data_IF_915575057807
#
_entry.id   IF_915575057807
#
_cell.length_a   1.000
_cell.length_b   1.000
_cell.length_c   1.000
_cell.angle_alpha   90.00
_cell.angle_beta   90.00
_cell.angle_gamma   90.00
#
_symmetry.space_group_name_H-M   'P 1'
#
loop_
_entity.id
_entity.type
_entity.pdbx_description
1 polymer ?
#
# COMPACT_ATOMS: atom_id res chain seq x y z
N UNK A 1 11.92 9.65 -6.53
CA UNK A 1 11.34 10.71 -6.30
C UNK A 1 9.94 10.68 -5.66
N UNK A 2 9.59 10.50 -4.90
CA UNK A 2 8.18 10.60 -4.64
C UNK A 2 7.20 11.55 -3.36
N UNK A 3 6.17 12.00 -2.95
CA UNK A 3 5.49 12.57 -2.11
C UNK A 3 4.12 12.15 -1.88
N UNK A 4 3.69 12.64 -0.65
CA UNK A 4 2.53 12.43 0.10
C UNK A 4 1.46 13.69 -0.54
N UNK A 5 0.47 12.90 -0.87
CA UNK A 5 -0.58 14.66 -1.64
C UNK A 5 -2.14 13.86 -1.05
N UNK A 6 -2.85 15.05 -1.24
CA UNK A 6 -4.35 14.85 -0.92
C UNK A 6 -5.22 14.01 -2.19
N UNK A 7 -5.52 12.88 -1.92
CA UNK A 7 -5.84 11.86 -3.38
C UNK A 7 -7.23 11.99 -3.50
N UNK A 8 -8.12 13.13 -2.74
CA UNK A 8 -9.40 12.81 -2.81
C UNK A 8 -10.51 12.10 -1.64
N UNK A 9 -11.70 11.21 -2.04
CA UNK A 9 -12.13 10.48 -1.63
C UNK A 9 -11.44 9.70 -0.07
N UNK A 10 -10.21 9.11 -1.24
CA UNK A 10 -9.15 7.96 -0.69
C UNK A 10 -8.54 8.77 0.55
N UNK A 11 -8.78 9.47 0.49
CA UNK A 11 -7.77 10.52 1.48
C UNK A 11 -5.92 10.65 1.15
N UNK A 12 -5.00 10.46 1.44
CA UNK A 12 -3.70 10.98 0.87
C UNK A 12 -3.18 9.66 0.24
N UNK A 13 -2.53 10.07 -0.44
CA UNK A 13 -1.65 8.92 -1.27
C UNK A 13 0.25 9.48 -1.61
N UNK A 14 0.38 8.60 -2.56
CA UNK A 14 1.52 8.71 -2.61
C UNK A 14 1.80 8.92 -4.16
N UNK A 15 2.64 10.45 -4.72
CA UNK A 15 2.55 10.50 -6.14
C UNK A 15 3.84 10.87 -6.62
N UNK A 16 3.87 10.76 -8.23
CA UNK A 16 5.33 10.87 -8.55
C UNK A 16 5.91 11.76 -8.73
N UNK A 17 7.54 11.83 -7.90
CA UNK A 17 8.00 13.23 -8.53
C UNK A 17 8.88 13.33 -9.30
N UNK A 18 8.76 12.24 -10.20
CA UNK A 18 9.19 12.13 -11.38
C UNK A 18 8.34 11.18 -12.31
N UNK A 19 8.88 11.30 -13.56
CA UNK A 19 8.56 9.84 -14.63
C UNK A 19 8.98 8.52 -13.89
N UNK A 20 8.10 7.43 -14.05
CA UNK A 20 8.68 6.41 -13.95
C UNK A 20 8.41 5.44 -15.07
N UNK A 21 9.12 4.76 -16.01
CA UNK A 21 8.51 3.61 -16.58
C UNK A 21 8.54 2.31 -16.39
N UNK A 22 8.71 1.55 -16.88
CA UNK A 22 7.60 -0.35 -16.48
C UNK A 22 9.25 -0.59 -15.78
N UNK A 23 9.18 -1.28 -14.90
CA UNK A 23 10.23 -1.83 -14.43
C UNK A 23 11.17 -1.40 -13.14
N UNK A 24 10.57 -0.11 -13.24
CA UNK A 24 11.74 1.15 -12.38
C UNK A 24 10.84 0.46 -10.89
N UNK A 25 12.19 0.70 -10.36
CA UNK A 25 11.76 0.57 -8.10
C UNK A 25 11.65 2.15 -7.91
N UNK A 26 10.49 2.61 -8.00
CA UNK A 26 10.07 3.53 -6.97
C UNK A 26 10.12 3.49 -5.74
N UNK A 27 10.22 2.62 -4.97
CA UNK A 27 10.58 2.52 -3.29
C UNK A 27 11.19 1.17 -2.96
N UNK A 28 11.97 0.65 -2.02
CA UNK A 28 12.60 -0.24 -1.30
C UNK A 28 12.27 0.23 0.13
N UNK A 29 11.30 -0.28 0.87
CA UNK A 29 10.85 0.07 2.13
C UNK A 29 11.39 -1.06 3.09
N UNK A 30 12.01 -0.84 4.33
CA UNK A 30 11.84 -2.03 5.16
C UNK A 30 10.58 -1.93 6.18
N UNK A 31 10.38 -3.53 6.25
CA UNK A 31 9.51 -3.55 7.18
C UNK A 31 9.41 -3.53 8.90
N UNK A 32 8.56 -3.79 9.52
CA UNK A 32 8.72 -3.94 11.03
C UNK A 32 8.10 -5.55 11.12
N UNK A 33 8.25 -6.25 10.89
CA UNK A 33 7.38 -7.41 11.30
C UNK A 33 6.31 -8.02 12.89
N UNK A 34 5.29 -8.06 12.89
CA UNK A 34 4.22 -7.92 14.16
C UNK A 34 4.31 -9.60 13.81
N UNK A 35 4.51 -10.42 14.87
CA UNK A 35 4.50 -11.93 15.09
C UNK A 35 2.85 -11.97 15.15
N UNK A 36 2.61 -12.89 14.59
CA UNK A 36 0.93 -13.94 14.73
C UNK A 36 0.08 -13.46 16.25
N UNK A 37 1.19 -13.67 16.98
CA UNK A 37 0.73 -13.66 18.76
C UNK A 37 0.44 -12.22 18.95
N UNK A 38 0.54 -11.47 18.32
CA UNK A 38 0.48 -9.32 18.69
C UNK A 38 -0.81 -9.25 17.78
N UNK A 39 -1.32 -10.61 16.66
CA UNK A 39 -1.97 -9.20 15.59
C UNK A 39 -3.20 -8.99 16.21
N UNK A 40 -3.71 -9.96 17.66
CA UNK A 40 -5.31 -9.65 18.45
C UNK A 40 -5.38 -8.21 18.86
N UNK A 41 -4.01 -7.93 19.76
CA UNK A 41 -3.69 -6.58 20.05
C UNK A 41 -3.74 -5.24 18.80
N UNK A 42 -2.98 -5.78 17.84
CA UNK A 42 -3.14 -4.57 16.71
C UNK A 42 -4.56 -4.35 16.55
N UNK A 43 -5.23 -5.15 16.55
CA UNK A 43 -6.37 -4.79 15.50
C UNK A 43 -7.51 -4.01 16.20
N UNK A 44 -7.34 -3.77 17.56
CA UNK A 44 -7.46 -3.00 17.98
C UNK A 44 -6.77 -1.16 17.88
N UNK A 45 -6.12 -1.27 16.75
CA UNK A 45 -5.31 -0.04 16.87
C UNK A 45 -5.79 0.76 15.17
N UNK A 46 -5.74 1.67 15.00
CA UNK A 46 -5.51 1.77 13.85
C UNK A 46 -4.40 1.77 12.77
N UNK A 47 -3.36 1.04 13.35
CA UNK A 47 -1.99 0.93 12.34
C UNK A 47 -2.67 -0.91 11.77
N UNK A 48 -3.70 -1.42 12.45
CA UNK A 48 -4.02 -2.44 11.71
C UNK A 48 -4.48 -2.57 10.45
N UNK A 49 -4.82 -1.23 10.05
CA UNK A 49 -5.35 -0.80 8.53
C UNK A 49 -4.59 -0.55 7.69
N UNK A 50 -3.15 -0.66 7.85
CA UNK A 50 -1.65 -0.05 7.26
C UNK A 50 -0.92 -1.38 6.85
N UNK A 51 -1.44 -2.42 7.47
CA UNK A 51 -0.45 -3.87 7.44
C UNK A 51 -0.57 -4.88 6.20
N UNK A 52 0.44 -5.14 6.23
CA UNK A 52 0.59 -6.19 4.88
C UNK A 52 0.74 -7.56 5.34
N UNK A 53 -0.01 -8.51 4.83
CA UNK A 53 0.16 -9.92 5.47
C UNK A 53 1.53 -10.78 5.05
N UNK A 54 2.38 -11.14 6.07
CA UNK A 54 3.58 -11.09 6.00
C UNK A 54 4.36 -12.57 6.56
N UNK A 55 5.64 -13.48 6.04
CA UNK A 55 5.94 -14.72 6.11
C UNK A 55 5.68 -16.13 5.13
N UNK A 56 6.13 -17.12 4.91
CA UNK A 56 5.88 -18.23 4.34
C UNK A 56 4.59 -17.99 3.94
N UNK A 57 3.59 -18.05 5.00
CA UNK A 57 2.08 -18.26 5.61
C UNK A 57 1.31 -16.75 5.15
N UNK A 58 1.92 -16.47 5.55
CA UNK A 58 1.00 -14.47 5.69
C UNK A 58 0.14 -14.36 6.80
N UNK A 59 0.92 -15.51 7.60
CA UNK A 59 0.35 -15.45 8.72
C UNK A 59 0.95 -14.30 10.20
N UNK A 60 1.54 -13.43 9.71
CA UNK A 60 1.76 -12.51 10.62
C UNK A 60 2.26 -11.15 9.43
N UNK A 61 1.87 -10.08 10.60
CA UNK A 61 2.17 -8.86 9.92
C UNK A 61 3.19 -7.72 9.41
N UNK A 62 3.15 -6.73 9.03
CA UNK A 62 4.00 -5.88 8.66
C UNK A 62 3.65 -4.60 8.58
N UNK A 63 4.23 -3.96 9.14
CA UNK A 63 4.62 -2.33 9.03
C UNK A 63 5.77 -2.10 7.77
N UNK A 64 4.93 -1.46 6.79
CA UNK A 64 6.43 -0.92 5.79
C UNK A 64 6.27 0.75 6.27
N UNK A 65 7.86 0.72 6.59
CA UNK A 65 8.21 2.28 6.41
C UNK A 65 8.45 3.53 4.98
N UNK A 66 9.07 4.18 5.52
CA UNK A 66 9.11 5.04 4.28
C UNK A 66 7.19 5.57 3.97
N UNK A 67 7.05 5.61 2.85
CA UNK A 67 5.97 6.20 2.02
C UNK A 67 4.53 4.28 1.58
N UNK A 68 5.23 3.55 2.67
CA UNK A 68 5.12 1.92 1.64
C UNK A 68 3.52 1.99 2.31
N UNK A 69 2.97 2.57 3.49
CA UNK A 69 1.78 2.21 4.25
C UNK A 69 0.73 3.39 3.58
N UNK A 70 1.06 4.14 2.38
CA UNK A 70 0.37 5.24 2.08
C UNK A 70 0.24 4.83 0.68
N UNK A 71 0.03 3.95 -0.24
CA UNK A 71 -0.18 3.46 -1.63
C UNK A 71 -1.57 3.48 -1.70
N UNK A 72 -2.43 3.97 -2.32
CA UNK A 72 -3.48 3.86 -2.42
C UNK A 72 -4.20 2.28 -3.34
N UNK A 73 -5.07 1.86 -3.21
CA UNK A 73 -5.72 0.93 -4.08
C UNK A 73 -6.09 0.83 -5.33
N UNK A 74 -6.17 0.52 -6.28
CA UNK A 74 -6.95 0.74 -7.42
C UNK A 74 -7.01 -0.75 -8.15
N UNK A 75 -8.07 -1.05 -8.93
CA UNK A 75 -8.18 -2.31 -9.72
C UNK A 75 -7.02 -2.39 -10.72
N UNK A 76 -6.78 -0.95 -11.13
CA UNK A 76 -6.25 -0.71 -12.40
C UNK A 76 -5.47 0.16 -11.98
N UNK A 77 -4.02 -0.30 -11.27
CA UNK A 77 -3.01 0.36 -10.35
C UNK A 77 -1.89 0.14 -12.00
N UNK A 78 -0.77 1.16 -11.38
CA UNK A 78 0.47 1.72 -11.85
C UNK A 78 1.28 0.88 -11.68
N UNK A 79 1.50 0.33 -10.33
CA UNK A 79 2.30 -0.30 -9.23
C UNK A 79 1.91 -1.56 -8.73
N UNK A 80 3.41 -1.84 -8.57
CA UNK A 80 3.15 -3.84 -8.08
C UNK A 80 3.61 -3.62 -6.67
N UNK A 81 3.78 -4.06 -5.41
CA UNK A 81 4.42 -4.51 -4.53
C UNK A 81 4.97 -5.96 -3.99
N UNK A 82 6.44 -6.07 -4.43
CA UNK A 82 6.96 -7.60 -4.19
C UNK A 82 7.30 -7.27 -2.87
N UNK A 83 6.74 -8.56 -1.93
CA UNK A 83 7.66 -8.92 -0.68
C UNK A 83 8.17 -9.49 -0.59
N UNK A 84 9.94 -9.24 -0.35
CA UNK A 84 11.30 -9.95 -0.07
C UNK A 84 11.13 -10.44 1.50
N UNK A 85 9.96 -11.66 1.84
CA UNK A 85 9.89 -11.75 3.20
C UNK A 85 11.19 -11.96 3.62
N UNK A 86 12.19 -12.75 3.06
CA UNK A 86 13.57 -13.32 3.57
C UNK A 86 14.12 -12.06 4.01
N UNK A 87 14.55 -10.62 3.00
CA UNK A 87 15.34 -9.71 3.12
C UNK A 87 14.78 -8.68 4.24
N UNK A 88 13.19 -8.77 4.56
CA UNK A 88 12.54 -8.00 5.18
C UNK A 88 11.98 -6.65 4.78
N UNK A 89 11.98 -6.38 3.26
CA UNK A 89 11.99 -5.28 2.19
C UNK A 89 10.43 -5.66 1.69
N UNK A 90 9.82 -4.70 1.04
CA UNK A 90 8.90 -4.57 0.38
C UNK A 90 9.15 -3.41 -0.78
N UNK A 91 9.51 -4.07 -2.43
CA UNK A 91 9.75 -3.17 -3.35
C UNK A 91 8.31 -2.49 -3.81
N UNK A 92 8.64 -1.52 -4.63
CA UNK A 92 7.56 -0.68 -5.17
C UNK A 92 7.71 -0.72 -6.52
N UNK A 93 7.49 -1.30 -7.09
CA UNK A 93 7.81 -1.37 -8.91
C UNK A 93 6.57 -0.93 -9.77
N UNK A 94 7.14 0.33 -10.84
CA UNK A 94 5.97 0.58 -11.96
C UNK A 94 5.73 -0.73 -12.82
N UNK A 95 4.35 -1.12 -13.34
CA UNK A 95 4.19 -2.02 -14.11
C UNK A 95 4.09 -1.41 -15.30
N UNK A 96 3.58 0.14 -15.29
CA UNK A 96 3.94 0.42 -16.58
C UNK A 96 3.99 2.14 -16.77
N UNK A 97 4.11 2.87 -17.47
CA UNK A 97 4.80 4.41 -17.00
C UNK A 97 3.95 5.04 -16.54
N UNK A 98 4.35 6.18 -15.51
CA UNK A 98 3.79 6.61 -14.48
C UNK A 98 4.54 8.18 -14.76
N UNK A 99 3.44 9.11 -15.03
CA UNK A 99 3.68 10.79 -15.39
C UNK A 99 4.13 11.06 -14.12
N UNK A 100 5.01 12.23 -13.89
CA UNK A 100 4.82 12.86 -12.90
C UNK A 100 3.84 13.68 -12.65
N UNK A 101 3.58 14.01 -11.24
CA UNK A 101 2.22 14.38 -10.60
C UNK A 101 0.76 12.89 -10.49
N UNK A 102 1.35 11.99 -11.07
CA UNK A 102 0.78 10.68 -11.29
C UNK A 102 0.26 10.18 -10.02
N UNK A 103 -0.69 10.12 -9.25
CA UNK A 103 -0.59 8.91 -8.45
C UNK A 103 -0.19 8.07 -8.43
N UNK A 104 0.36 7.13 -7.41
CA UNK A 104 0.88 5.31 -7.59
C UNK A 104 0.09 4.61 -6.79
N UNK A 105 -0.38 3.96 -6.83
CA UNK A 105 -1.43 2.80 -7.09
C UNK A 105 -1.19 1.46 -7.30
N UNK A 106 -1.30 1.14 -6.45
CA UNK A 106 -1.14 -0.27 -6.37
C UNK A 106 -2.34 -1.23 -5.72
N UNK A 107 -2.44 -2.88 -6.03
CA UNK A 107 -3.69 -3.34 -5.95
C UNK A 107 -3.55 -4.35 -4.28
N UNK A 108 -3.95 -3.82 -3.59
CA UNK A 108 -4.39 -4.62 -2.41
C UNK A 108 -4.52 -6.12 -1.96
N UNK A 109 -5.07 -6.59 -3.61
CA UNK A 109 -5.17 -8.12 -3.48
C UNK A 109 -3.61 -8.46 -3.90
N UNK A 110 -2.41 -8.25 -3.92
CA UNK A 110 -1.40 -8.81 -4.00
C UNK A 110 -0.78 -9.10 -5.50
N UNK A 111 -2.03 -8.77 -6.34
CA UNK A 111 -1.54 -9.34 -7.92
C UNK A 111 -2.30 -7.87 -8.88
N UNK A 112 -1.59 -7.40 -9.69
CA UNK A 112 -2.14 -6.25 -10.25
C UNK A 112 -3.91 -6.16 -11.26
N UNK A 113 -3.95 -7.53 -11.66
CA UNK A 113 -5.30 -8.37 -12.06
C UNK A 113 -5.48 -8.76 -11.68
N UNK A 114 -5.95 -8.84 -9.89
CA UNK A 114 -6.67 -9.40 -9.43
C UNK A 114 -7.96 -8.43 -8.95
N UNK A 115 -8.94 -8.81 -9.38
CA UNK A 115 -10.55 -7.89 -9.28
C UNK A 115 -11.06 -8.60 -7.61
N UNK A 116 -10.61 -9.05 -6.74
CA UNK A 116 -11.41 -9.75 -5.70
C UNK A 116 -11.95 -8.44 -5.11
N UNK A 117 -12.96 -8.03 -4.62
CA UNK A 117 -13.37 -6.79 -3.62
C UNK A 117 -12.92 -7.16 -2.36
N UNK A 118 -12.57 -5.67 -2.22
CA UNK A 118 -11.21 -5.79 -1.06
C UNK A 118 -12.18 -5.37 0.29
N UNK A 119 -11.85 -4.70 1.24
CA UNK A 119 -12.90 -5.31 2.41
C UNK A 119 -13.25 -3.61 2.55
N UNK A 120 -12.90 -2.60 1.92
CA UNK A 120 -13.92 -1.52 1.99
C UNK A 120 -14.46 -1.12 0.64
N UNK A 121 -14.31 -1.79 -0.14
CA UNK A 121 -14.92 -1.63 -1.89
C UNK A 121 -16.45 -0.67 -2.02
N UNK A 122 -16.65 0.21 -2.28
CA UNK A 122 -17.96 0.74 -2.25
C UNK A 122 -18.13 1.90 -1.91
N UNK A 123 -18.67 1.68 -0.52
CA UNK A 123 -18.80 2.78 0.08
C UNK A 123 -18.16 3.00 1.08
N UNK A 124 -17.12 2.66 0.75
CA UNK A 124 -15.73 2.35 1.66
C UNK A 124 -15.00 3.78 1.75
N UNK A 125 -15.33 4.60 0.54
CA UNK A 125 -14.05 5.78 0.00
C UNK A 125 -14.66 6.86 1.11
N UNK A 126 -16.12 6.61 1.73
CA UNK A 126 -16.91 7.41 2.70
C UNK A 126 -16.26 7.50 3.99
N UNK A 127 -15.21 6.27 4.00
CA UNK A 127 -15.05 5.52 5.82
C UNK A 127 -13.91 6.68 5.87
N UNK A 128 -12.82 7.30 4.80
CA UNK A 128 -12.35 7.89 5.47
C UNK A 128 -12.57 9.58 5.49
N UNK A 129 -12.29 9.98 6.72
CA UNK A 129 -12.68 11.19 6.78
C UNK A 129 -11.65 12.52 6.35
N UNK A 130 -11.97 13.65 6.28
CA UNK A 130 -11.31 15.02 5.66
C UNK A 130 -9.55 14.70 6.30
N UNK A 131 -9.29 13.96 6.90
CA UNK A 131 -7.99 13.99 7.30
C UNK A 131 -7.15 12.51 6.70
N UNK A 132 -7.96 11.74 6.40
CA UNK A 132 -7.78 10.27 5.78
C UNK A 132 -7.86 9.33 6.62
N UNK A 133 -8.67 9.36 7.55
CA UNK A 133 -8.35 8.79 8.71
C UNK A 133 -10.02 7.66 8.74
N UNK A 134 -10.28 6.72 9.52
CA UNK A 134 -11.73 5.59 8.96
C UNK A 134 -12.63 7.04 10.27
N UNK A 135 -13.64 6.80 9.69
CA UNK A 135 -14.52 7.40 10.41
C UNK A 135 -14.95 6.28 11.16
#
# INVERSE_FOLDING_TARGET
MIYIADAGPKGRGVFAGKAFGPGECIERVPVIVIPQVQLQDLEKTTLSYYTFSWGPEGNDAAIAAGFGCFYNHSYEPNADYLKLVDLGFIDIVAIRFIRENEEITVNYNGSPNDRTPIWFDGECWGWFDADGRRA
#
